data_IF_278447809765
#
_entry.id   IF_278447809765
#
_cell.length_a   1.000
_cell.length_b   1.000
_cell.length_c   1.000
_cell.angle_alpha   90.00
_cell.angle_beta   90.00
_cell.angle_gamma   90.00
#
_symmetry.space_group_name_H-M   'P 1'
#
loop_
_entity.id
_entity.type
_entity.pdbx_description
1 polymer ?
#
# COMPACT_ATOMS: atom_id res chain seq x y z
N UNK A 1 -1.14 12.78 6.66
CA UNK A 1 -1.94 13.62 7.61
C UNK A 1 -1.22 14.97 8.02
N UNK A 2 -1.80 16.71 7.97
CA UNK A 2 -1.10 17.62 8.37
C UNK A 2 -0.78 17.35 9.95
N UNK A 3 0.25 17.77 10.66
CA UNK A 3 0.71 17.56 12.24
C UNK A 3 -0.88 18.05 12.62
N UNK A 4 -1.05 17.32 13.93
CA UNK A 4 -2.06 17.93 15.01
C UNK A 4 -1.60 19.17 15.42
N UNK A 5 -2.61 20.25 15.25
CA UNK A 5 -2.17 21.63 15.86
C UNK A 5 -2.07 21.24 17.24
N UNK A 6 -1.51 22.32 18.00
CA UNK A 6 -1.19 21.89 19.69
C UNK A 6 -2.70 22.32 20.21
N UNK A 7 -2.91 21.63 21.30
CA UNK A 7 -4.40 21.69 22.15
C UNK A 7 -4.28 23.03 22.14
N UNK A 8 -5.22 23.68 22.43
CA UNK A 8 -5.51 24.49 23.43
C UNK A 8 -5.37 24.97 24.94
N UNK A 9 -4.56 25.56 25.59
CA UNK A 9 -4.07 25.40 27.20
C UNK A 9 -5.30 25.66 27.71
N UNK A 10 -6.85 25.16 27.73
CA UNK A 10 -7.49 25.74 28.62
C UNK A 10 -9.06 25.52 28.14
N UNK A 11 -9.79 25.05 28.81
CA UNK A 11 -11.00 25.02 28.43
C UNK A 11 -12.14 25.84 27.67
N UNK A 12 -11.82 27.76 28.11
CA UNK A 12 -12.43 28.46 27.48
C UNK A 12 -11.50 28.84 26.07
N UNK A 13 -10.06 28.54 25.79
CA UNK A 13 -9.81 28.60 24.37
C UNK A 13 -10.37 27.34 23.12
N UNK A 14 -10.06 25.93 24.51
CA UNK A 14 -10.84 24.97 23.42
C UNK A 14 -12.38 24.94 22.84
N UNK A 15 -13.26 25.70 23.80
CA UNK A 15 -14.36 25.97 23.48
C UNK A 15 -14.19 27.26 22.09
N UNK A 16 -13.71 28.00 22.53
CA UNK A 16 -13.50 29.04 21.84
C UNK A 16 -13.01 28.38 20.06
N UNK A 17 -11.61 27.56 20.01
CA UNK A 17 -11.49 26.66 18.90
C UNK A 17 -12.38 26.32 18.08
N UNK A 18 -13.28 25.59 18.99
CA UNK A 18 -14.16 24.33 18.90
C UNK A 18 -15.77 24.97 18.64
N UNK A 19 -16.21 26.54 18.20
CA UNK A 19 -17.23 26.63 17.88
C UNK A 19 -17.07 27.29 16.79
N UNK A 20 -17.30 25.90 15.45
CA UNK A 20 -17.30 26.09 14.44
C UNK A 20 -18.92 26.38 13.79
N UNK A 21 -19.83 25.76 14.71
CA UNK A 21 -20.72 26.38 13.83
C UNK A 21 -21.80 27.02 15.83
N UNK A 22 -22.47 27.99 15.67
CA UNK A 22 -23.07 28.43 17.32
C UNK A 22 -24.14 27.18 17.65
N UNK A 23 -24.24 27.14 19.02
CA UNK A 23 -25.30 26.34 19.35
C UNK A 23 -24.70 25.21 19.41
N UNK A 24 -23.98 24.25 18.53
CA UNK A 24 -23.46 23.00 18.61
C UNK A 24 -22.69 22.64 19.35
N UNK A 25 -22.53 21.41 20.01
CA UNK A 25 -21.39 21.00 21.55
C UNK A 25 -19.77 21.24 21.12
N UNK A 26 -18.95 21.11 21.80
CA UNK A 26 -17.95 21.49 21.32
C UNK A 26 -17.08 20.52 22.55
N UNK A 27 -16.37 19.61 21.93
CA UNK A 27 -16.06 18.55 22.86
C UNK A 27 -14.59 18.82 23.42
N UNK A 28 -14.22 18.97 24.68
CA UNK A 28 -13.45 19.47 25.47
C UNK A 28 -12.59 18.29 25.59
N UNK A 29 -12.70 17.41 26.25
CA UNK A 29 -12.06 15.83 26.37
C UNK A 29 -12.53 14.63 25.83
N UNK A 30 -11.89 14.10 25.23
CA UNK A 30 -12.30 12.33 24.75
C UNK A 30 -11.50 11.27 25.72
N UNK A 31 -11.77 10.02 25.81
CA UNK A 31 -11.32 9.23 26.80
C UNK A 31 -11.35 9.46 28.46
N UNK A 32 -12.41 9.96 29.01
CA UNK A 32 -12.87 10.30 30.03
C UNK A 32 -12.73 9.10 30.88
N UNK A 33 -11.75 8.62 32.09
CA UNK A 33 -12.00 7.70 32.73
C UNK A 33 -12.83 7.39 33.50
N UNK A 34 -13.65 6.51 34.12
CA UNK A 34 -14.73 6.18 34.61
C UNK A 34 -14.86 7.11 35.77
N UNK A 35 -14.10 7.02 36.79
CA UNK A 35 -13.98 7.85 38.16
C UNK A 35 -14.19 9.26 37.67
N UNK A 36 -13.75 10.13 36.81
CA UNK A 36 -14.05 11.25 36.26
C UNK A 36 -15.06 11.60 35.23
N UNK A 37 -15.70 10.26 34.88
CA UNK A 37 -16.98 10.45 34.27
C UNK A 37 -18.09 10.29 35.32
N UNK A 38 -18.18 9.52 36.63
CA UNK A 38 -18.93 9.55 37.71
C UNK A 38 -18.48 11.21 37.91
N UNK A 39 -18.12 11.84 38.55
CA UNK A 39 -17.61 12.82 39.36
C UNK A 39 -18.05 13.73 38.65
N UNK A 40 -18.20 14.11 37.10
CA UNK A 40 -18.58 15.21 35.74
C UNK A 40 -20.36 14.80 36.14
N UNK A 41 -20.82 13.36 36.34
CA UNK A 41 -22.26 13.34 36.63
C UNK A 41 -22.71 13.85 37.66
N UNK A 42 -22.09 13.44 38.95
CA UNK A 42 -22.52 13.85 40.13
C UNK A 42 -22.82 15.09 40.01
N UNK A 43 -21.56 15.88 39.30
CA UNK A 43 -21.50 17.69 39.20
C UNK A 43 -22.23 18.47 38.25
N UNK A 44 -23.29 17.12 37.65
CA UNK A 44 -23.80 17.85 36.80
C UNK A 44 -24.87 19.25 36.70
N UNK A 45 -25.43 19.50 38.28
CA UNK A 45 -26.43 20.70 38.41
C UNK A 45 -25.16 21.78 38.62
N UNK A 46 -24.07 21.83 39.34
CA UNK A 46 -22.74 22.71 39.21
C UNK A 46 -22.06 22.60 37.76
N UNK A 47 -22.24 21.92 36.77
CA UNK A 47 -21.86 21.97 35.11
C UNK A 47 -22.92 22.40 34.10
N UNK A 48 -23.35 23.67 34.29
CA UNK A 48 -24.37 23.86 33.21
C UNK A 48 -24.05 23.84 32.16
N UNK A 49 -24.44 22.87 30.65
CA UNK A 49 -23.69 23.06 29.63
C UNK A 49 -22.38 22.07 29.22
N UNK A 50 -22.32 21.46 30.35
CA UNK A 50 -21.61 19.95 30.23
C UNK A 50 -22.28 18.82 30.00
N UNK A 51 -21.88 18.19 29.42
CA UNK A 51 -22.27 16.93 28.72
C UNK A 51 -21.77 15.79 28.30
N UNK A 52 -22.07 14.36 29.14
CA UNK A 52 -21.15 12.85 28.90
C UNK A 52 -22.40 12.45 27.75
N UNK A 53 -21.19 12.25 26.74
CA UNK A 53 -21.40 11.28 25.10
C UNK A 53 -20.76 10.60 25.36
N UNK A 54 -21.45 9.19 25.75
CA UNK A 54 -21.09 7.99 24.85
C UNK A 54 -20.94 7.71 23.35
N UNK A 55 -19.55 7.93 22.70
CA UNK A 55 -19.33 7.40 21.21
C UNK A 55 -18.56 6.38 21.09
N UNK A 56 -19.04 5.53 20.13
CA UNK A 56 -18.56 4.47 19.65
C UNK A 56 -17.02 4.73 19.43
N UNK A 57 -15.81 4.03 19.67
CA UNK A 57 -14.69 4.35 19.23
C UNK A 57 -14.43 3.03 18.37
N UNK A 58 -13.26 2.81 17.41
CA UNK A 58 -12.69 2.36 16.69
C UNK A 58 -11.52 1.35 17.31
N UNK A 59 -11.77 0.07 17.45
CA UNK A 59 -10.63 -0.55 18.34
C UNK A 59 -10.15 -1.70 17.41
N UNK A 60 -8.95 -1.90 17.18
CA UNK A 60 -8.53 -2.49 16.19
C UNK A 60 -7.47 -3.85 16.94
N UNK A 61 -8.41 -5.15 17.37
CA UNK A 61 -8.05 -6.27 17.74
C UNK A 61 -6.61 -6.92 17.77
N UNK A 62 -5.90 -6.71 16.60
CA UNK A 62 -4.71 -6.70 15.58
C UNK A 62 -3.72 -6.16 15.65
N UNK A 63 -3.84 -4.30 16.20
CA UNK A 63 -2.86 -4.14 16.25
C UNK A 63 -2.26 -3.71 15.50
N UNK A 64 -0.53 -3.37 15.57
CA UNK A 64 0.37 -3.25 14.39
C UNK A 64 0.46 -4.27 13.56
N UNK A 65 0.08 -5.93 13.52
CA UNK A 65 -0.22 -6.91 13.07
C UNK A 65 -0.93 -6.35 11.41
N UNK A 66 -2.15 -5.52 11.70
CA UNK A 66 -2.80 -5.75 10.16
C UNK A 66 -2.99 -3.81 10.18
N UNK A 67 -2.27 -3.23 10.65
CA UNK A 67 -2.51 -1.49 10.16
C UNK A 67 -2.54 -1.00 9.09
N UNK A 68 -1.85 -1.70 8.47
CA UNK A 68 -1.37 -1.25 6.71
C UNK A 68 -2.61 -1.66 6.23
N UNK A 69 -3.04 -2.50 6.11
CA UNK A 69 -4.49 -3.33 5.97
C UNK A 69 -5.79 -2.55 6.11
N UNK A 70 -5.93 -2.10 7.52
CA UNK A 70 -7.16 -2.01 8.13
C UNK A 70 -7.29 -0.75 7.95
N UNK A 71 -6.26 0.08 8.14
CA UNK A 71 -5.96 1.18 8.18
C UNK A 71 -6.82 1.90 9.48
N UNK A 72 -6.65 3.33 9.55
CA UNK A 72 -7.52 3.85 11.02
C UNK A 72 -8.59 4.79 10.32
N UNK A 73 -9.38 5.14 11.42
CA UNK A 73 -10.36 6.15 11.32
C UNK A 73 -10.09 7.26 12.04
N UNK A 74 -10.16 8.41 11.64
CA UNK A 74 -9.71 9.78 11.64
C UNK A 74 -10.59 10.81 12.04
N UNK A 75 -10.22 11.70 12.54
CA UNK A 75 -10.81 13.61 12.05
C UNK A 75 -11.22 13.42 10.28
N UNK A 76 -12.02 14.12 9.53
CA UNK A 76 -11.73 14.67 9.14
C UNK A 76 -11.06 16.07 8.98
N UNK A 77 -10.14 16.00 7.78
CA UNK A 77 -8.89 17.19 7.41
C UNK A 77 -9.97 18.26 6.87
N UNK A 78 -9.48 19.28 7.95
CA UNK A 78 -10.06 20.99 7.87
C UNK A 78 -10.53 20.95 5.85
N UNK A 79 -9.16 20.46 4.79
CA UNK A 79 -9.49 20.79 3.33
C UNK A 79 -10.59 20.25 2.97
N UNK A 80 -10.91 18.90 3.74
CA UNK A 80 -12.01 18.18 3.05
C UNK A 80 -13.11 18.45 3.85
N UNK A 81 -13.47 18.96 4.94
CA UNK A 81 -15.19 19.31 5.20
C UNK A 81 -15.48 19.10 4.19
N UNK A 82 -15.49 20.56 3.27
CA UNK A 82 -16.65 20.95 2.36
C UNK A 82 -17.45 20.07 1.57
N UNK A 83 -16.33 18.71 1.06
CA UNK A 83 -16.56 17.76 0.43
C UNK A 83 -17.59 16.60 0.94
N UNK A 84 -17.05 16.60 2.54
CA UNK A 84 -17.57 15.42 3.21
C UNK A 84 -18.54 15.90 4.06
N UNK A 85 -19.05 17.39 4.23
CA UNK A 85 -20.24 18.10 4.64
C UNK A 85 -21.43 17.88 3.56
N UNK A 86 -20.98 18.14 2.28
CA UNK A 86 -22.02 17.41 0.94
C UNK A 86 -22.30 15.94 0.86
N UNK A 87 -21.57 15.17 1.72
CA UNK A 87 -22.05 13.79 1.94
C UNK A 87 -22.62 13.64 3.08
N UNK A 88 -22.81 14.65 3.82
CA UNK A 88 -24.17 14.61 5.00
C UNK A 88 -23.10 14.12 5.97
N UNK A 89 -21.59 14.28 6.46
CA UNK A 89 -20.86 14.21 7.44
C UNK A 89 -21.24 15.71 8.18
N UNK A 90 -21.16 15.64 9.46
CA UNK A 90 -20.99 16.85 10.57
C UNK A 90 -19.42 16.92 10.53
N UNK A 91 -19.21 18.50 10.83
CA UNK A 91 -17.72 18.76 10.90
C UNK A 91 -16.81 17.90 12.54
N UNK A 92 -17.49 17.30 13.13
CA UNK A 92 -16.82 16.40 14.57
C UNK A 92 -16.43 14.83 13.98
N UNK A 93 -17.79 14.74 12.79
CA UNK A 93 -17.40 13.20 12.67
C UNK A 93 -16.12 12.90 12.39
N UNK A 94 -15.86 11.66 12.11
CA UNK A 94 -14.60 10.53 11.67
C UNK A 94 -15.23 10.28 10.91
N UNK A 95 -13.85 9.48 9.94
CA UNK A 95 -13.83 8.76 7.86
C UNK A 95 -12.66 8.10 8.40
N UNK A 96 -12.82 6.95 7.55
CA UNK A 96 -11.29 6.05 7.53
C UNK A 96 -10.48 7.17 6.66
N UNK A 97 -9.26 7.21 7.05
CA UNK A 97 -8.01 7.95 6.12
C UNK A 97 -7.00 7.17 5.72
N UNK A 98 -7.31 6.41 5.87
CA UNK A 98 -6.10 4.70 4.95
C UNK A 98 -6.84 3.47 5.10
N UNK A 99 -6.01 2.81 4.44
CA UNK A 99 -6.60 1.09 4.47
C UNK A 99 -7.89 0.97 3.88
N UNK A 100 -8.34 -0.43 4.52
CA UNK A 100 -9.92 -0.99 4.04
C UNK A 100 -10.72 0.30 4.66
N UNK A 101 -10.66 0.65 5.96
CA UNK A 101 -11.61 1.51 6.37
C UNK A 101 -11.59 3.15 5.39
N UNK A 102 -10.78 3.31 5.08
CA UNK A 102 -10.54 4.60 3.82
C UNK A 102 -11.64 4.24 2.24
N UNK A 103 -10.87 2.62 1.81
CA UNK A 103 -11.52 2.29 0.74
C UNK A 103 -13.09 2.23 1.04
N UNK A 104 -13.38 1.62 2.00
CA UNK A 104 -14.86 1.08 2.18
C UNK A 104 -15.45 1.68 2.91
N UNK A 105 -15.41 3.04 3.13
CA UNK A 105 -15.93 3.98 4.59
C UNK A 105 -17.32 4.20 3.84
N UNK A 106 -17.92 4.02 2.84
CA UNK A 106 -19.99 3.98 2.41
C UNK A 106 -19.94 2.78 2.70
N UNK A 107 -19.46 1.54 3.17
CA UNK A 107 -19.91 0.39 3.73
C UNK A 107 -19.94 0.34 4.98
N UNK A 108 -18.97 1.19 5.65
CA UNK A 108 -18.83 0.96 6.92
C UNK A 108 -19.00 1.59 7.55
N UNK A 109 -19.54 2.75 7.63
CA UNK A 109 -19.96 4.32 8.00
C UNK A 109 -21.73 3.44 8.12
N UNK A 110 -22.20 3.73 9.46
CA UNK A 110 -23.64 3.75 9.94
C UNK A 110 -24.28 4.72 9.18
N UNK A 111 -25.88 4.75 9.38
CA UNK A 111 -26.47 5.78 9.34
C UNK A 111 -26.83 6.26 10.97
N UNK A 112 -26.89 7.86 10.58
CA UNK A 112 -27.23 8.94 12.19
C UNK A 112 -28.58 8.23 12.48
N UNK A 113 -29.08 8.24 13.46
CA UNK A 113 -30.80 8.60 13.70
C UNK A 113 -30.75 10.31 14.06
N UNK A 114 -32.07 10.48 13.90
CA UNK A 114 -32.47 11.56 14.35
C UNK A 114 -33.55 11.62 15.38
N UNK A 115 -33.88 12.40 16.21
CA UNK A 115 -35.01 13.30 17.50
C UNK A 115 -34.86 14.56 17.25
N UNK A 116 -36.31 15.04 17.15
CA UNK A 116 -35.92 16.58 17.02
C UNK A 116 -37.04 16.75 18.76
N UNK A 117 -36.30 17.35 19.39
CA UNK A 117 -36.75 17.75 21.44
C UNK A 117 -37.15 19.13 20.90
N UNK A 118 -37.71 19.59 22.13
CA UNK A 118 -38.30 20.98 22.65
C UNK A 118 -37.15 20.89 23.80
N UNK A 119 -36.85 22.37 23.60
CA UNK A 119 -35.65 22.44 25.19
C UNK A 119 -36.24 23.42 25.31
N UNK A 120 -36.00 24.22 27.06
CA UNK A 120 -36.27 25.08 27.65
C UNK A 120 -35.08 26.09 27.09
N UNK A 121 -35.34 27.47 28.02
CA UNK A 121 -33.99 28.14 27.72
C UNK A 121 -32.64 28.16 28.54
N UNK A 122 -32.50 27.23 28.84
CA UNK A 122 -31.10 26.83 29.68
C UNK A 122 -30.82 25.37 28.62
N UNK A 123 -31.46 24.81 27.42
CA UNK A 123 -30.86 23.97 26.41
C UNK A 123 -31.62 23.15 26.87
N UNK A 124 -31.98 22.61 27.96
CA UNK A 124 -32.60 21.36 28.33
C UNK A 124 -33.87 20.53 28.21
N UNK A 125 -33.56 19.18 27.49
CA UNK A 125 -34.43 18.68 27.01
C UNK A 125 -35.67 18.63 27.68
N UNK A 126 -37.12 18.86 26.93
CA UNK A 126 -38.53 19.28 27.91
C UNK A 126 -38.70 17.31 27.60
N UNK A 127 -38.95 17.11 26.03
CA UNK A 127 -39.93 15.90 24.94
C UNK A 127 -39.30 15.97 24.13
N UNK A 128 -39.43 14.73 23.42
CA UNK A 128 -38.83 14.38 22.26
C UNK A 128 -40.06 14.41 21.35
N UNK A 129 -40.20 15.45 20.10
CA UNK A 129 -41.11 15.64 19.21
C UNK A 129 -41.33 14.97 18.12
N UNK A 130 -42.25 14.48 18.41
CA UNK A 130 -42.19 13.42 16.17
C UNK A 130 -42.02 12.29 16.80
N UNK A 131 -41.28 11.66 15.48
CA UNK A 131 -41.06 9.85 15.39
C UNK A 131 -39.61 10.24 15.52
N UNK A 132 -39.34 9.35 15.92
CA UNK A 132 -37.55 9.25 16.56
C UNK A 132 -37.07 8.17 15.34
N UNK A 133 -35.88 8.64 14.43
CA UNK A 133 -35.36 7.59 13.71
C UNK A 133 -33.79 7.18 14.33
N UNK A 134 -34.11 5.99 14.39
CA UNK A 134 -32.98 5.21 15.03
C UNK A 134 -31.76 4.76 14.61
N UNK A 135 -30.69 5.11 14.96
CA UNK A 135 -29.58 5.22 13.85
C UNK A 135 -29.11 3.44 13.25
N UNK A 136 -28.48 3.58 12.25
CA UNK A 136 -28.23 2.19 11.39
C UNK A 136 -27.04 1.75 11.81
N UNK A 137 -26.79 0.47 12.03
CA UNK A 137 -24.91 0.31 11.97
C UNK A 137 -24.65 0.12 10.40
N UNK A 138 -22.94 0.71 10.20
CA UNK A 138 -22.88 0.17 8.80
C UNK A 138 -22.35 -1.62 8.32
N UNK A 139 -22.16 -1.85 7.13
CA UNK A 139 -22.00 -3.06 7.30
C UNK A 139 -20.25 -3.86 7.69
N UNK A 140 -20.40 -5.00 7.72
CA UNK A 140 -19.26 -5.71 8.08
C UNK A 140 -18.56 -6.04 6.56
N UNK A 141 -17.58 -6.10 6.57
CA UNK A 141 -16.38 -6.73 5.68
C UNK A 141 -15.65 -7.72 6.11
N UNK A 142 -16.08 -9.03 5.31
CA UNK A 142 -15.10 -10.62 5.58
C UNK A 142 -13.82 -10.20 4.46
N UNK A 143 -13.02 -10.49 4.95
CA UNK A 143 -11.55 -10.03 4.13
C UNK A 143 -10.61 -11.50 3.93
N UNK A 144 -9.85 -11.69 2.82
CA UNK A 144 -9.20 -12.50 2.35
C UNK A 144 -8.10 -12.89 3.38
N UNK A 145 -7.84 -11.73 4.18
CA UNK A 145 -6.57 -12.27 5.20
C UNK A 145 -6.67 -13.54 6.31
N UNK A 146 -6.24 -14.46 5.68
CA UNK A 146 -5.80 -15.54 7.02
C UNK A 146 -5.02 -15.50 7.94
N UNK A 147 -5.58 -14.59 9.39
CA UNK A 147 -5.05 -14.42 10.61
C UNK A 147 -3.22 -15.23 11.25
N UNK A 148 -3.59 -16.02 10.92
CA UNK A 148 -2.70 -17.84 11.39
C UNK A 148 -1.62 -16.96 10.39
N UNK A 149 -1.50 -16.84 9.09
CA UNK A 149 -0.70 -17.00 8.38
C UNK A 149 -0.32 -15.52 8.36
N UNK A 150 -0.80 -14.51 8.56
CA UNK A 150 -0.12 -12.85 8.88
C UNK A 150 0.86 -13.13 9.56
N UNK A 151 0.44 -13.71 11.07
CA UNK A 151 1.37 -13.61 11.96
C UNK A 151 2.41 -14.54 12.09
N UNK A 152 2.43 -15.40 11.13
CA UNK A 152 3.54 -16.34 10.72
C UNK A 152 4.37 -15.74 9.95
N UNK A 153 3.78 -14.55 8.65
CA UNK A 153 4.75 -14.30 7.89
C UNK A 153 5.36 -12.89 8.53
N UNK A 154 4.90 -12.20 9.52
CA UNK A 154 5.50 -11.07 10.50
C UNK A 154 6.36 -12.09 11.13
N UNK A 155 6.23 -12.59 12.06
CA UNK A 155 7.42 -13.58 12.82
C UNK A 155 8.31 -13.96 11.68
N UNK A 156 8.61 -14.71 10.73
CA UNK A 156 9.37 -14.84 9.68
C UNK A 156 10.07 -13.58 9.09
N UNK A 157 9.26 -12.87 8.70
CA UNK A 157 10.06 -11.54 8.31
C UNK A 157 11.06 -10.87 9.02
N UNK A 158 10.29 -10.49 10.38
CA UNK A 158 11.19 -10.06 11.65
C UNK A 158 12.67 -11.02 11.98
N UNK A 159 12.73 -12.32 11.25
CA UNK A 159 14.00 -13.44 11.60
C UNK A 159 14.90 -12.54 10.31
N UNK A 160 13.95 -12.70 9.36
CA UNK A 160 14.75 -12.67 7.93
C UNK A 160 15.38 -10.96 7.97
N UNK A 161 14.99 -10.42 8.44
CA UNK A 161 15.64 -7.98 8.28
C UNK A 161 16.71 -8.62 9.57
N UNK A 162 16.60 -9.27 10.67
CA UNK A 162 17.63 -9.39 11.62
C UNK A 162 18.63 -9.79 11.13
N UNK A 163 18.52 -11.29 10.38
CA UNK A 163 20.02 -12.01 9.76
C UNK A 163 20.39 -11.14 8.41
N UNK A 164 19.82 -10.19 8.31
CA UNK A 164 20.16 -9.41 7.21
C UNK A 164 20.67 -7.76 7.43
N UNK A 165 20.52 -7.53 8.80
CA UNK A 165 20.55 -6.12 9.12
C UNK A 165 19.53 -5.58 8.59
N UNK A 166 18.33 -5.65 7.77
CA UNK A 166 17.77 -4.57 7.69
C UNK A 166 16.45 -3.98 8.53
N UNK A 167 16.43 -2.77 8.16
CA UNK A 167 15.19 -2.12 9.15
C UNK A 167 13.94 -2.15 8.59
N UNK A 168 14.01 -2.39 7.44
CA UNK A 168 12.81 -2.60 6.98
C UNK A 168 12.45 -3.58 6.32
N UNK A 169 11.12 -4.31 5.99
CA UNK A 169 10.78 -5.43 4.89
C UNK A 169 9.46 -5.62 4.49
N UNK A 170 9.22 -6.45 3.67
CA UNK A 170 7.60 -7.09 3.23
C UNK A 170 7.97 -7.88 2.66
N UNK A 171 6.67 -8.88 3.50
CA UNK A 171 5.85 -10.28 3.07
C UNK A 171 4.51 -10.34 2.15
N UNK A 172 4.39 -10.35 1.15
CA UNK A 172 2.92 -10.98 0.33
C UNK A 172 2.76 -12.19 -0.04
N UNK A 173 1.28 -12.66 0.52
CA UNK A 173 0.90 -14.05 0.15
C UNK A 173 -0.34 -13.97 -0.51
N UNK A 174 -0.28 -14.48 -1.93
CA UNK A 174 -1.51 -14.75 -2.75
C UNK A 174 -2.07 -15.76 -2.84
N UNK A 175 -3.52 -16.10 -3.39
CA UNK A 175 -3.31 -16.98 -4.40
C UNK A 175 -3.36 -16.72 -5.89
N UNK A 176 -2.99 -17.24 -6.32
CA UNK A 176 -2.48 -17.48 -7.95
C UNK A 176 -3.59 -17.40 -8.97
N UNK A 177 -4.70 -18.19 -8.22
CA UNK A 177 -6.23 -18.44 -8.96
C UNK A 177 -7.17 -17.65 -8.88
N UNK A 178 -7.05 -16.82 -7.91
CA UNK A 178 -7.87 -15.68 -7.44
C UNK A 178 -7.72 -14.18 -7.38
N UNK A 179 -6.43 -13.69 -7.05
CA UNK A 179 -5.13 -12.70 -6.94
C UNK A 179 -5.97 -12.56 -5.65
N UNK A 180 -6.74 -13.24 -4.21
CA UNK A 180 -6.86 -13.30 -3.01
C UNK A 180 -5.67 -12.79 -2.43
N UNK A 181 -5.66 -11.99 -1.73
CA UNK A 181 -4.31 -11.34 -0.50
C UNK A 181 -4.43 -12.33 0.63
N UNK A 182 -4.04 -13.29 0.48
CA UNK A 182 -3.85 -14.35 1.78
C UNK A 182 -3.25 -13.59 3.31
N UNK A 183 -2.46 -12.52 3.25
CA UNK A 183 -1.21 -12.05 3.54
C UNK A 183 -0.45 -10.92 3.57
N UNK A 184 -0.73 -9.54 3.65
CA UNK A 184 -0.04 -8.51 3.55
C UNK A 184 0.76 -8.08 4.81
N UNK A 185 2.13 -7.69 5.16
CA UNK A 185 3.37 -7.60 6.22
C UNK A 185 4.31 -6.45 5.62
N UNK A 186 4.34 -5.44 6.15
CA UNK A 186 5.07 -4.39 5.81
C UNK A 186 5.32 -3.72 7.01
N UNK A 187 7.32 -3.95 7.05
CA UNK A 187 7.64 -3.42 8.08
C UNK A 187 8.29 -2.66 7.97
N UNK A 188 8.74 -1.35 9.03
CA UNK A 188 8.14 -1.20 10.60
C UNK A 188 7.08 -0.96 10.07
N UNK A 189 5.36 -1.20 11.39
CA UNK A 189 4.15 -1.00 10.92
C UNK A 189 4.22 -0.38 12.56
N UNK A 190 2.93 0.37 12.39
CA UNK A 190 2.30 1.07 13.58
C UNK A 190 1.10 0.52 14.28
N UNK A 191 0.89 1.33 15.11
CA UNK A 191 -0.62 0.88 16.04
C UNK A 191 -1.45 1.80 15.67
N UNK A 192 -2.34 1.11 15.00
CA UNK A 192 -3.85 2.10 14.73
C UNK A 192 -4.70 2.32 15.46
N UNK A 193 -4.31 2.10 16.69
CA UNK A 193 -5.10 2.22 18.13
C UNK A 193 -5.08 3.34 18.57
N UNK A 194 -3.86 4.20 18.08
CA UNK A 194 -3.00 5.23 18.55
C UNK A 194 -4.24 6.53 17.73
N UNK A 195 -4.58 6.13 16.59
CA UNK A 195 -5.73 6.78 15.44
C UNK A 195 -7.19 7.01 16.33
N UNK A 196 -7.22 6.10 16.89
CA UNK A 196 -8.90 6.19 17.16
C UNK A 196 -9.63 7.46 17.91
N UNK A 197 -8.51 7.65 18.59
CA UNK A 197 -9.23 8.38 19.38
C UNK A 197 -8.69 10.23 19.77
N UNK A 198 -7.67 10.50 18.69
CA UNK A 198 -6.55 11.11 18.42
C UNK A 198 -5.41 10.68 18.25
N UNK A 199 -4.30 10.86 17.94
CA UNK A 199 -2.88 10.84 17.74
C UNK A 199 -2.63 11.55 18.74
N UNK A 200 -1.33 11.93 19.73
CA UNK A 200 -0.91 12.59 20.05
C UNK A 200 0.69 13.61 19.11
N UNK A 201 0.76 14.46 19.87
CA UNK A 201 1.97 14.88 18.87
C UNK A 201 3.16 14.64 18.54
N UNK A 202 3.51 13.54 19.89
CA UNK A 202 4.70 12.89 20.42
C UNK A 202 4.95 11.83 19.84
N UNK A 203 3.80 11.12 19.29
CA UNK A 203 3.24 9.37 18.41
C UNK A 203 3.30 10.11 17.02
N UNK A 204 2.69 11.22 16.87
CA UNK A 204 2.31 11.27 15.52
C UNK A 204 4.13 11.80 14.85
N UNK A 205 4.86 12.97 15.48
CA UNK A 205 5.85 13.10 15.03
C UNK A 205 7.28 11.66 14.69
N UNK A 206 7.13 11.21 15.86
CA UNK A 206 7.60 9.74 16.02
C UNK A 206 7.42 8.97 14.89
N UNK A 207 6.11 8.64 14.46
CA UNK A 207 6.26 8.10 13.12
C UNK A 207 6.53 8.36 11.48
N UNK A 208 6.32 10.00 12.20
CA UNK A 208 6.59 10.77 10.59
C UNK A 208 7.60 11.03 10.48
N UNK A 209 8.75 11.46 11.12
CA UNK A 209 9.79 11.51 11.42
C UNK A 209 11.12 10.21 11.08
N UNK A 210 10.52 9.29 11.01
CA UNK A 210 11.20 8.11 10.93
C UNK A 210 11.68 7.63 9.83
N UNK A 211 13.07 7.24 9.55
CA UNK A 211 13.41 7.34 8.94
C UNK A 211 13.10 5.91 7.28
N UNK A 212 12.96 4.47 8.06
CA UNK A 212 11.80 3.68 7.85
C UNK A 212 10.36 3.53 7.40
N UNK A 213 9.96 4.87 7.49
CA UNK A 213 8.12 5.55 6.90
C UNK A 213 7.51 4.61 7.54
N UNK A 214 7.14 4.26 9.15
CA UNK A 214 6.07 2.90 9.59
C UNK A 214 4.46 3.74 9.15
N UNK A 215 4.44 4.53 8.78
CA UNK A 215 2.89 4.89 8.06
C UNK A 215 3.27 4.90 6.27
N UNK A 216 3.95 4.48 5.62
CA UNK A 216 3.83 3.97 4.39
C UNK A 216 3.68 2.17 4.33
N UNK A 217 2.51 1.76 3.87
CA UNK A 217 2.22 0.70 3.18
C UNK A 217 3.45 0.33 2.13
N UNK A 218 4.88 -0.29 2.68
CA UNK A 218 5.67 -0.78 1.30
C UNK A 218 5.51 -1.92 0.74
N UNK A 219 4.25 -2.38 0.93
CA UNK A 219 3.68 -3.48 -0.02
C UNK A 219 3.38 -2.50 -1.61
N UNK A 220 3.06 -1.88 -1.34
CA UNK A 220 2.02 -1.15 -2.54
C UNK A 220 2.41 0.06 -2.72
N UNK A 221 3.29 0.87 -1.96
CA UNK A 221 3.91 2.43 -2.02
C UNK A 221 5.39 2.14 -2.28
N UNK A 222 6.32 1.36 -1.84
CA UNK A 222 7.59 1.19 -2.00
C UNK A 222 7.67 0.73 -3.71
N UNK A 223 8.68 1.61 -4.03
CA UNK A 223 9.29 1.45 -5.20
C UNK A 223 10.84 0.89 -4.55
N UNK A 224 11.53 -0.25 -5.57
CA UNK A 224 12.53 -0.83 -5.48
C UNK A 224 12.71 -1.41 -7.12
N UNK A 225 14.29 -1.77 -7.06
CA UNK A 225 14.30 -2.06 -8.46
C UNK A 225 14.25 -3.87 -8.01
N UNK A 226 13.23 -4.21 -8.93
CA UNK A 226 12.87 -6.57 -8.82
C UNK A 226 14.37 -7.13 -8.49
N UNK A 227 15.36 -6.32 -9.45
CA UNK A 227 16.67 -7.71 -9.05
C UNK A 227 16.48 -8.90 -10.76
N UNK A 228 16.57 -9.99 -9.81
CA UNK A 228 16.15 -11.29 -10.47
C UNK A 228 15.31 -11.98 -10.26
N UNK A 229 14.01 -11.54 -9.76
CA UNK A 229 12.74 -12.09 -10.03
C UNK A 229 12.28 -11.48 -10.89
N UNK A 230 12.29 -10.20 -11.50
CA UNK A 230 12.60 -10.02 -12.50
C UNK A 230 12.70 -10.62 -14.22
N UNK A 231 13.64 -11.32 -14.06
CA UNK A 231 14.06 -12.33 -15.21
C UNK A 231 12.89 -13.10 -15.35
N UNK A 232 11.49 -13.35 -14.69
CA UNK A 232 10.50 -14.18 -15.74
C UNK A 232 9.70 -13.62 -16.48
N UNK A 233 9.71 -12.13 -16.79
CA UNK A 233 9.22 -11.62 -17.92
C UNK A 233 9.90 -11.02 -19.09
N UNK A 234 11.87 -10.79 -19.15
CA UNK A 234 12.14 -11.29 -20.02
C UNK A 234 12.28 -12.62 -21.02
N UNK A 235 12.50 -13.78 -20.10
CA UNK A 235 12.37 -14.97 -20.11
C UNK A 235 11.24 -15.31 -21.49
N UNK A 236 9.50 -14.80 -20.20
CA UNK A 236 8.11 -14.97 -21.11
C UNK A 236 8.78 -14.43 -22.66
N UNK A 237 9.20 -12.76 -22.70
CA UNK A 237 9.11 -12.43 -23.79
C UNK A 237 10.24 -12.86 -25.22
N UNK A 238 11.02 -13.56 -25.02
CA UNK A 238 12.01 -13.53 -25.62
C UNK A 238 11.63 -15.07 -26.01
N UNK A 239 10.81 -15.87 -25.78
CA UNK A 239 9.76 -17.39 -25.91
C UNK A 239 8.61 -16.88 -26.87
N UNK A 240 8.01 -16.00 -26.49
CA UNK A 240 7.02 -15.28 -26.84
C UNK A 240 6.72 -14.75 -28.48
N UNK A 241 8.10 -14.01 -28.42
CA UNK A 241 8.49 -13.25 -29.73
C UNK A 241 9.14 -14.09 -30.42
N UNK A 242 9.75 -15.37 -30.04
CA UNK A 242 10.15 -16.15 -30.96
C UNK A 242 12.04 -15.99 -31.26
N UNK A 243 12.76 -15.14 -30.19
CA UNK A 243 13.97 -14.67 -30.14
C UNK A 243 14.41 -15.58 -29.77
N UNK A 244 14.20 -16.67 -29.52
CA UNK A 244 15.44 -18.10 -29.07
C UNK A 244 14.33 -19.20 -28.61
N UNK A 245 14.91 -20.36 -28.67
CA UNK A 245 14.14 -21.45 -28.60
C UNK A 245 14.87 -21.99 -27.32
N UNK A 246 13.91 -22.55 -26.26
CA UNK A 246 14.08 -23.04 -25.13
C UNK A 246 15.08 -23.61 -24.94
N UNK A 247 15.85 -24.55 -25.65
CA UNK A 247 17.34 -25.32 -25.99
C UNK A 247 18.47 -24.20 -26.29
N UNK A 248 18.57 -23.09 -27.00
CA UNK A 248 19.34 -22.37 -27.53
C UNK A 248 20.33 -21.97 -26.56
N UNK A 249 21.97 -22.06 -26.24
CA UNK A 249 22.67 -21.79 -25.25
C UNK A 249 23.12 -20.66 -25.93
N UNK A 250 23.71 -19.73 -24.77
CA UNK A 250 24.68 -18.91 -24.61
C UNK A 250 25.67 -18.76 -23.52
N UNK A 251 26.84 -18.59 -24.10
CA UNK A 251 28.16 -18.27 -23.12
C UNK A 251 27.64 -17.79 -22.30
N UNK A 252 27.85 -17.95 -20.64
CA UNK A 252 28.89 -17.07 -19.49
C UNK A 252 29.85 -17.32 -19.16
N UNK A 253 30.87 -16.20 -19.34
CA UNK A 253 32.26 -16.01 -18.80
C UNK A 253 32.03 -15.72 -17.55
N UNK A 254 31.51 -15.30 -17.01
CA UNK A 254 31.70 -14.41 -15.64
C UNK A 254 31.26 -13.24 -16.66
N UNK A 255 31.84 -12.14 -17.21
CA UNK A 255 31.79 -10.80 -17.43
C UNK A 255 31.88 -11.00 -19.32
N UNK A 256 30.99 -10.01 -19.69
CA UNK A 256 30.59 -9.67 -21.05
C UNK A 256 30.94 -8.45 -21.69
N UNK A 257 32.03 -8.70 -22.46
CA UNK A 257 32.89 -7.30 -22.64
C UNK A 257 31.88 -6.35 -23.44
N UNK A 258 31.39 -5.32 -23.68
CA UNK A 258 30.69 -4.70 -24.79
C UNK A 258 31.68 -3.81 -25.00
N UNK A 259 31.67 -3.76 -26.77
CA UNK A 259 32.56 -2.56 -27.39
C UNK A 259 32.05 -1.47 -26.69
N UNK A 260 32.75 -0.26 -27.57
CA UNK A 260 32.70 0.94 -27.46
C UNK A 260 31.91 1.27 -28.26
N UNK A 261 30.53 2.28 -28.55
CA UNK A 261 29.99 2.53 -29.99
C UNK A 261 31.25 2.89 -31.02
N UNK A 262 31.86 4.08 -30.11
CA UNK A 262 32.55 4.84 -31.07
C UNK A 262 34.15 4.47 -31.32
N UNK A 263 34.41 3.24 -30.44
CA UNK A 263 36.06 3.02 -30.97
C UNK A 263 35.51 1.16 -30.40
N UNK A 264 35.04 0.80 -31.22
CA UNK A 264 34.63 -0.56 -31.37
C UNK A 264 35.97 -1.59 -31.35
N UNK A 265 36.78 -1.49 -32.13
CA UNK A 265 37.97 -1.73 -31.59
C UNK A 265 39.25 -1.91 -31.18
N UNK A 266 38.57 -0.33 -29.65
CA UNK A 266 39.29 -0.94 -29.24
C UNK A 266 39.21 -1.10 -27.70
N UNK A 267 39.48 -2.51 -27.04
CA UNK A 267 39.61 -2.71 -26.30
C UNK A 267 39.64 -2.45 -24.64
N UNK A 268 40.31 -1.47 -24.49
CA UNK A 268 40.57 -0.72 -23.37
C UNK A 268 39.15 0.23 -23.16
N UNK A 269 38.76 0.12 -23.80
CA UNK A 269 37.29 1.48 -24.38
C UNK A 269 35.85 0.46 -23.68
N UNK A 270 36.33 -1.20 -23.80
CA UNK A 270 35.15 -1.62 -23.87
C UNK A 270 34.13 -1.80 -22.01
N UNK A 271 32.93 -1.51 -22.60
CA UNK A 271 32.21 -1.77 -20.93
C UNK A 271 31.85 -3.39 -20.38
N UNK A 272 32.35 -3.79 -19.43
CA UNK A 272 32.47 -4.83 -18.64
C UNK A 272 30.70 -5.37 -18.00
N UNK A 273 30.48 -5.82 -18.30
CA UNK A 273 28.90 -5.94 -17.34
C UNK A 273 29.38 -7.66 -16.97
N UNK A 274 28.90 -7.47 -15.42
CA UNK A 274 29.52 -8.92 -14.61
C UNK A 274 27.95 -9.87 -14.85
N UNK A 275 28.48 -11.24 -14.58
CA UNK A 275 27.60 -12.17 -13.74
C UNK A 275 28.03 -12.05 -11.90
N UNK A 276 26.73 -11.98 -11.17
CA UNK A 276 26.97 -12.99 -9.95
C UNK A 276 28.35 -13.65 -9.87
N UNK A 277 28.21 -15.21 -10.78
CA UNK A 277 29.38 -15.94 -10.79
C UNK A 277 29.92 -15.09 -11.83
N UNK A 278 31.18 -15.20 -11.13
CA UNK A 278 32.81 -14.54 -11.56
C UNK A 278 33.56 -15.20 -12.10
N UNK A 279 33.11 -16.41 -12.32
CA UNK A 279 33.91 -17.72 -13.45
C UNK A 279 32.83 -17.87 -14.39
N UNK A 280 31.83 -17.62 -14.72
CA UNK A 280 30.32 -17.71 -15.36
C UNK A 280 30.08 -19.19 -15.16
N UNK A 281 28.58 -19.60 -15.55
CA UNK A 281 27.94 -20.41 -15.76
C UNK A 281 28.15 -21.48 -17.08
N UNK A 282 29.21 -21.43 -17.55
CA UNK A 282 29.28 -22.36 -18.80
C UNK A 282 28.46 -22.08 -20.24
N UNK A 283 28.26 -22.64 -20.66
CA UNK A 283 26.94 -23.01 -21.66
C UNK A 283 25.25 -23.26 -21.13
N UNK A 284 25.10 -22.07 -21.16
CA UNK A 284 23.61 -21.87 -20.64
C UNK A 284 21.99 -21.70 -21.60
N UNK A 285 21.24 -22.55 -21.24
CA UNK A 285 20.11 -22.64 -21.98
C UNK A 285 18.87 -21.59 -20.81
N UNK A 286 17.45 -21.50 -21.35
CA UNK A 286 16.76 -20.83 -21.05
C UNK A 286 16.38 -21.00 -19.39
N UNK A 287 16.21 -22.49 -19.28
CA UNK A 287 15.73 -23.15 -18.32
C UNK A 287 17.41 -23.65 -16.73
N UNK A 288 18.06 -23.15 -17.59
CA UNK A 288 19.36 -23.03 -16.59
C UNK A 288 19.87 -21.77 -16.17
N UNK A 289 19.80 -20.76 -17.03
CA UNK A 289 19.66 -19.35 -16.71
C UNK A 289 18.65 -18.79 -15.70
N UNK A 290 17.61 -18.98 -15.87
CA UNK A 290 16.38 -19.37 -14.93
C UNK A 290 17.00 -19.50 -13.07
N UNK A 291 17.49 -21.01 -13.22
CA UNK A 291 17.61 -21.49 -12.02
C UNK A 291 19.10 -21.14 -11.56
N UNK A 292 19.83 -20.45 -12.34
CA UNK A 292 21.30 -19.95 -11.98
C UNK A 292 21.27 -18.65 -12.27
N UNK A 293 20.19 -18.09 -12.53
CA UNK A 293 19.87 -16.69 -12.56
C UNK A 293 21.43 -16.18 -13.27
N UNK A 294 21.43 -16.50 -13.95
CA UNK A 294 22.19 -15.82 -14.99
C UNK A 294 22.49 -14.81 -15.54
N UNK A 295 22.80 -13.45 -15.35
CA UNK A 295 23.14 -12.22 -15.97
C UNK A 295 23.15 -12.20 -17.30
N UNK A 296 24.82 -12.55 -17.40
CA UNK A 296 24.56 -12.86 -19.04
C UNK A 296 23.72 -13.35 -20.11
N UNK A 297 23.15 -14.19 -20.15
CA UNK A 297 21.87 -14.78 -20.71
C UNK A 297 21.19 -13.47 -20.82
N UNK A 298 20.86 -13.07 -19.94
CA UNK A 298 19.70 -11.72 -20.20
C UNK A 298 20.04 -11.10 -20.77
N UNK A 299 21.38 -10.52 -20.43
CA UNK A 299 21.99 -9.50 -21.15
C UNK A 299 21.90 -9.58 -22.56
N UNK A 300 22.37 -10.90 -23.04
CA UNK A 300 22.74 -11.44 -24.54
C UNK A 300 21.10 -11.21 -25.34
N UNK A 301 20.52 -12.13 -24.99
CA UNK A 301 19.15 -12.55 -25.37
C UNK A 301 18.09 -10.78 -24.97
N UNK A 302 18.62 -9.87 -24.46
CA UNK A 302 17.22 -8.91 -24.94
C UNK A 302 17.78 -7.53 -25.30
N UNK A 303 19.24 -7.58 -24.56
CA UNK A 303 20.07 -6.31 -25.31
C UNK A 303 20.57 -6.33 -26.79
N UNK A 304 20.82 -7.26 -26.84
CA UNK A 304 21.48 -8.28 -28.33
C UNK A 304 23.41 -8.16 -27.92
N UNK A 305 23.75 -9.06 -28.51
CA UNK A 305 25.41 -9.14 -28.58
C UNK A 305 26.18 -9.41 -29.85
N UNK A 306 27.20 -9.18 -30.21
CA UNK A 306 27.93 -8.87 -31.51
C UNK A 306 26.74 -8.97 -32.59
N UNK A 307 26.39 -10.16 -33.29
CA UNK A 307 25.20 -10.39 -34.38
C UNK A 307 23.92 -10.60 -34.02
N UNK A 308 23.82 -11.41 -32.78
CA UNK A 308 22.35 -11.27 -32.07
C UNK A 308 22.09 -10.30 -31.71
N UNK A 309 20.69 -9.73 -32.41
CA UNK A 309 20.16 -8.48 -32.28
C UNK A 309 19.23 -8.19 -30.98
N UNK A 310 19.02 -9.63 -29.90
CA UNK A 310 18.11 -9.42 -28.55
C UNK A 310 16.73 -9.11 -29.19
N UNK A 311 16.31 -9.07 -27.82
CA UNK A 311 14.41 -8.26 -28.30
C UNK A 311 14.47 -7.34 -27.95
N UNK A 312 15.36 -6.22 -27.56
CA UNK A 312 15.64 -4.71 -27.43
C UNK A 312 14.25 -4.55 -26.57
N UNK A 313 14.68 -2.89 -26.15
CA UNK A 313 13.99 -2.10 -25.08
C UNK A 313 12.62 -2.36 -25.19
N UNK A 314 12.16 -1.76 -26.30
CA UNK A 314 10.62 -1.52 -26.63
C UNK A 314 9.65 -2.54 -26.79
N UNK A 315 9.88 -3.89 -26.62
CA UNK A 315 9.55 -5.06 -26.67
C UNK A 315 9.91 -5.49 -25.60
N UNK A 316 10.71 -5.25 -24.37
CA UNK A 316 10.90 -5.94 -23.15
C UNK A 316 9.85 -4.94 -22.08
N UNK A 317 9.39 -3.14 -22.91
CA UNK A 317 8.82 -2.82 -22.37
C UNK A 317 7.49 -2.72 -22.43
N UNK A 318 7.62 -3.16 -23.30
CA UNK A 318 5.71 -3.74 -23.46
C UNK A 318 5.08 -5.04 -22.61
N UNK A 319 6.35 -5.76 -22.95
CA UNK A 319 5.69 -7.26 -21.94
C UNK A 319 6.47 -6.48 -20.15
N UNK A 320 6.77 -6.21 -19.53
CA UNK A 320 6.56 -5.30 -18.29
C UNK A 320 5.22 -4.86 -18.12
N UNK A 321 4.49 -4.48 -19.31
CA UNK A 321 3.27 -3.32 -19.27
C UNK A 321 2.21 -4.52 -19.28
N UNK A 322 2.32 -5.57 -19.95
CA UNK A 322 1.59 -7.11 -19.84
C UNK A 322 1.57 -7.59 -18.57
N UNK A 323 2.93 -7.62 -18.27
CA UNK A 323 2.59 -8.20 -16.52
C UNK A 323 2.68 -7.15 -15.75
N UNK A 324 1.32 -6.32 -15.74
CA UNK A 324 1.28 -4.98 -14.82
C UNK A 324 2.47 -3.74 -14.64
N UNK A 325 3.17 -4.46 -15.35
CA UNK A 325 4.53 -2.94 -14.52
C UNK A 325 4.24 -1.87 -15.06
N UNK A 326 4.41 -0.57 -13.93
CA UNK A 326 3.91 1.00 -14.62
C UNK A 326 2.77 1.28 -14.92
N UNK A 327 2.10 0.72 -13.95
CA UNK A 327 0.24 0.88 -13.98
C UNK A 327 0.11 -0.05 -12.22
N UNK A 328 -1.11 1.03 -12.33
CA UNK A 328 -2.00 0.50 -10.76
C UNK A 328 -2.09 -0.98 -11.07
N UNK A 329 -2.09 -1.46 -9.67
CA UNK A 329 -2.56 -3.22 -9.73
C UNK A 329 -4.33 -3.22 -9.63
N UNK A 330 -4.67 -1.78 -8.87
CA UNK A 330 -5.77 -1.71 -8.74
C UNK A 330 -6.02 -2.15 -7.06
N UNK A 331 -5.51 -2.57 -6.41
CA UNK A 331 -5.98 -3.02 -5.20
C UNK A 331 -7.07 -2.29 -4.30
N UNK A 332 -7.94 -3.10 -3.42
CA UNK A 332 -8.68 -1.98 -2.72
C UNK A 332 -8.21 -1.27 -1.72
N UNK A 333 -7.04 -0.52 -1.36
CA UNK A 333 -6.07 0.21 -0.86
C UNK A 333 -5.96 1.34 -1.60
N UNK A 334 -5.73 2.20 -0.68
CA UNK A 334 -5.29 3.72 -0.89
C UNK A 334 -3.74 3.93 -0.75
N UNK A 335 -2.78 4.04 -1.36
CA UNK A 335 -1.61 4.82 -1.84
C UNK A 335 -0.39 3.76 -2.59
N UNK A 336 -0.97 3.41 -3.48
CA UNK A 336 -0.69 2.29 -4.43
C UNK A 336 0.74 3.46 -5.24
N UNK A 337 1.66 2.29 -5.61
CA UNK A 337 2.62 3.31 -6.73
C UNK A 337 2.43 2.50 -7.97
N UNK A 338 2.83 2.99 -9.31
CA UNK A 338 2.25 2.68 -10.39
C UNK A 338 4.07 2.10 -10.92
N UNK A 339 5.34 2.36 -10.21
CA UNK A 339 6.50 1.53 -10.35
C UNK A 339 6.86 2.39 -11.67
N UNK A 340 7.76 2.49 -12.23
CA UNK A 340 8.97 2.69 -13.49
C UNK A 340 8.88 1.81 -14.38
N UNK A 341 8.04 1.64 -15.67
CA UNK A 341 8.82 1.10 -16.63
C UNK A 341 9.55 2.07 -17.78
N UNK A 342 10.98 2.06 -17.84
CA UNK A 342 11.90 2.98 -18.84
C UNK A 342 11.90 3.03 -19.53
N UNK A 343 11.21 3.88 -20.79
CA UNK A 343 11.56 4.08 -22.19
C UNK A 343 13.08 4.72 -22.52
N UNK A 344 13.50 5.01 -23.52
CA UNK A 344 14.22 5.71 -23.85
C UNK A 344 13.48 7.24 -24.51
N UNK A 345 12.52 7.56 -24.67
CA UNK A 345 11.86 8.86 -24.26
C UNK A 345 12.12 9.53 -23.02
N UNK A 346 11.87 8.14 -22.13
CA UNK A 346 11.71 9.00 -20.48
C UNK A 346 12.75 9.08 -20.23
N UNK A 347 14.20 8.37 -20.36
CA UNK A 347 15.24 9.01 -19.97
C UNK A 347 15.73 10.30 -20.33
N UNK A 348 15.20 10.23 -22.04
CA UNK A 348 16.31 11.43 -22.70
C UNK A 348 15.48 12.73 -21.97
N UNK A 349 13.82 12.63 -21.45
CA UNK A 349 13.23 13.77 -21.02
C UNK A 349 13.67 14.34 -19.51
N UNK A 350 14.29 12.82 -18.72
CA UNK A 350 14.45 13.19 -16.93
C UNK A 350 15.94 13.86 -17.40
N UNK A 351 16.90 12.49 -17.92
CA UNK A 351 18.36 13.36 -17.51
C UNK A 351 18.70 13.59 -18.75
N UNK A 352 18.54 13.92 -20.03
CA UNK A 352 19.04 14.97 -21.49
C UNK A 352 19.85 13.81 -21.48
N UNK A 353 19.89 12.24 -21.86
CA UNK A 353 20.87 11.37 -22.37
C UNK A 353 19.77 10.28 -23.39
N UNK A 354 20.72 9.94 -24.14
CA UNK A 354 20.22 8.77 -24.79
C UNK A 354 20.25 7.59 -24.40
N UNK A 355 19.25 6.25 -24.73
CA UNK A 355 19.23 5.11 -24.44
C UNK A 355 20.41 4.58 -24.75
N UNK A 356 21.22 3.30 -23.97
CA UNK A 356 22.18 2.60 -24.59
C UNK A 356 22.22 1.07 -24.27
N UNK A 357 22.81 0.09 -25.18
CA UNK A 357 22.36 -1.18 -24.75
C UNK A 357 22.49 -1.16 -23.21
N UNK A 358 23.30 -1.18 -22.13
CA UNK A 358 24.29 -1.38 -21.22
C UNK A 358 22.87 -0.79 -20.15
N UNK A 359 21.85 0.40 -20.81
CA UNK A 359 20.41 0.51 -19.98
C UNK A 359 19.21 -0.67 -20.32
N UNK A 360 19.54 -1.07 -21.45
CA UNK A 360 18.73 -2.64 -21.93
C UNK A 360 19.26 -3.72 -20.77
N UNK A 361 20.19 -3.58 -20.82
CA UNK A 361 21.23 -5.02 -20.31
C UNK A 361 20.66 -4.96 -18.53
N UNK A 362 20.77 -4.12 -17.67
CA UNK A 362 20.69 -3.62 -16.12
C UNK A 362 19.12 -3.73 -16.25
N UNK A 363 18.11 -3.41 -17.29
CA UNK A 363 16.78 -3.65 -17.35
C UNK A 363 16.60 -4.95 -17.57
N UNK A 364 17.40 -5.63 -17.92
CA UNK A 364 16.81 -7.19 -18.28
C UNK A 364 16.84 -7.94 -16.83
N UNK A 365 17.92 -7.65 -16.45
CA UNK A 365 18.06 -8.45 -15.05
C UNK A 365 17.43 -7.56 -13.54
N UNK A 366 16.29 -6.40 -13.89
CA UNK A 366 15.37 -5.95 -12.94
C UNK A 366 16.23 -4.85 -11.99
N UNK A 367 17.44 -4.21 -12.82
CA UNK A 367 18.40 -3.45 -12.26
C UNK A 367 18.06 -1.60 -13.02
N UNK A 368 18.64 -1.13 -12.95
CA UNK A 368 19.03 0.07 -13.56
C UNK A 368 17.77 0.97 -13.36
N UNK A 369 16.75 1.99 -14.61
CA UNK A 369 15.89 2.71 -13.97
C UNK A 369 14.53 1.68 -13.74
N UNK A 370 14.52 0.82 -13.99
CA UNK A 370 13.45 -0.45 -13.43
C UNK A 370 13.04 -0.09 -12.37
N UNK A 371 11.75 0.62 -11.68
CA UNK A 371 10.99 0.43 -10.51
C UNK A 371 9.44 -0.36 -10.23
N UNK A 372 9.52 -1.23 -9.17
CA UNK A 372 8.28 -1.60 -9.08
C UNK A 372 8.02 -2.11 -7.88
N UNK A 373 6.33 -2.15 -7.28
CA UNK A 373 5.95 -2.53 -6.07
C UNK A 373 6.32 -4.16 -5.63
N UNK A 374 6.65 -4.34 -4.32
CA UNK A 374 6.82 -5.71 -3.88
C UNK A 374 4.88 -6.33 -4.64
N UNK A 375 4.19 -6.03 -4.72
CA UNK A 375 2.64 -6.42 -5.02
C UNK A 375 3.08 -6.80 -6.64
N UNK A 376 3.10 -5.59 -7.43
CA UNK A 376 3.53 -5.76 -8.78
C UNK A 376 4.36 -7.28 -9.08
N UNK A 377 5.71 -7.33 -8.49
CA UNK A 377 6.54 -8.68 -8.85
C UNK A 377 5.62 -9.73 -8.28
N UNK A 378 4.76 -9.89 -7.28
CA UNK A 378 3.91 -10.68 -6.78
C UNK A 378 2.81 -11.36 -7.77
N UNK A 379 2.38 -10.26 -8.55
CA UNK A 379 0.93 -10.33 -9.17
C UNK A 379 1.61 -10.82 -10.81
N UNK A 380 2.82 -10.37 -11.04
CA UNK A 380 3.46 -10.82 -12.54
C UNK A 380 3.81 -12.42 -12.14
N UNK A 381 4.47 -13.18 -10.95
CA UNK A 381 5.06 -14.20 -10.27
C UNK A 381 3.56 -14.95 -10.56
N UNK A 382 2.27 -14.67 -10.06
CA UNK A 382 0.80 -15.07 -10.04
C UNK A 382 0.44 -15.23 -11.54
N UNK A 383 0.82 -14.75 -11.89
CA UNK A 383 0.37 -14.48 -13.72
C UNK A 383 1.28 -15.95 -14.10
N UNK A 384 2.24 -15.64 -13.88
CA UNK A 384 3.13 -17.22 -14.76
C UNK A 384 2.45 -18.37 -14.24
N UNK A 385 2.21 -18.49 -12.34
CA UNK A 385 1.98 -19.48 -11.79
C UNK A 385 0.26 -19.83 -12.67
N UNK A 386 -0.82 -18.77 -12.60
CA UNK A 386 -1.71 -19.71 -13.58
C UNK A 386 -1.99 -19.43 -14.74
N UNK A 387 -0.77 -19.50 -15.43
CA UNK A 387 -1.08 -19.74 -17.36
C UNK A 387 -1.39 -18.11 -17.85
N UNK A 388 -0.72 -17.15 -17.21
CA UNK A 388 -0.91 -15.46 -17.87
C UNK A 388 -2.67 -15.26 -17.61
N UNK A 389 -2.83 -15.29 -16.53
CA UNK A 389 -4.05 -14.09 -16.19
C UNK A 389 -3.59 -13.33 -14.97
N UNK A 390 -3.39 -12.42 -15.64
CA UNK A 390 -3.28 -11.16 -15.04
C UNK A 390 -4.67 -10.61 -13.51
N UNK A 391 -4.80 -11.28 -12.22
CA UNK A 391 -5.99 -10.91 -11.39
C UNK A 391 -5.42 -9.67 -10.78
N UNK A 392 -6.85 -8.96 -10.82
CA UNK A 392 -6.79 -7.51 -9.56
C UNK A 392 -6.34 -8.20 -8.35
N UNK A 393 -5.65 -7.50 -7.58
CA UNK A 393 -5.40 -8.07 -6.10
C UNK A 393 -6.54 -7.65 -5.26
N UNK A 394 -7.05 -8.66 -4.59
CA UNK A 394 -8.28 -8.21 -3.49
C UNK A 394 -8.21 -8.81 -2.11
N UNK A 395 -8.26 -7.78 -0.86
CA UNK A 395 -8.44 -7.98 0.58
C UNK A 395 -9.77 -7.99 0.71
N UNK A 396 -11.19 -7.99 0.23
CA UNK A 396 -12.21 -8.11 0.74
C UNK A 396 -13.30 -9.20 -0.12
N UNK A 397 -13.27 -10.42 0.70
CA UNK A 397 -13.75 -10.99 -0.19
C UNK A 397 -15.30 -11.28 0.13
N UNK A 398 -16.08 -10.65 0.91
CA UNK A 398 -17.66 -10.22 1.03
C UNK A 398 -18.14 -8.52 1.89
N UNK A 399 -19.34 -8.45 1.74
CA UNK A 399 -20.03 -7.82 2.58
C UNK A 399 -21.45 -7.84 2.74
N UNK A 400 -21.31 -7.96 4.12
CA UNK A 400 -22.87 -9.07 5.18
C UNK A 400 -23.20 -8.04 6.07
N UNK A 401 -23.87 -7.76 6.39
CA UNK A 401 -24.93 -6.63 6.85
C UNK A 401 -25.01 -7.21 8.93
N UNK A 402 -24.93 -6.66 9.38
CA UNK A 402 -25.08 -6.48 10.86
C UNK A 402 -25.98 -7.84 11.10
N UNK A 403 -26.05 -8.61 10.27
CA UNK A 403 -26.82 -9.91 11.08
C UNK A 403 -25.99 -11.19 10.63
N UNK A 404 -25.41 -10.82 9.32
CA UNK A 404 -23.78 -11.78 8.91
C UNK A 404 -24.48 -12.27 7.35
N UNK A 405 -25.87 -11.33 7.01
CA UNK A 405 -25.72 -12.18 5.76
C UNK A 405 -25.47 -11.52 4.82
N UNK A 406 -25.06 -12.01 3.61
CA UNK A 406 -24.41 -11.65 2.29
C UNK A 406 -24.83 -10.47 1.14
N UNK A 407 -24.61 -9.23 1.50
CA UNK A 407 -24.91 -8.83 0.81
C UNK A 407 -24.52 -8.33 -1.03
N UNK A 408 -22.93 -8.42 -0.77
CA UNK A 408 -22.19 -8.90 -1.84
C UNK A 408 -21.05 -9.97 -1.69
N UNK A 409 -21.01 -10.72 -2.43
CA UNK A 409 -19.65 -11.54 -2.50
C UNK A 409 -18.45 -11.01 -4.14
N UNK A 410 -17.31 -10.49 -4.09
CA UNK A 410 -16.58 -10.57 -4.65
C UNK A 410 -15.94 -11.66 -5.07
N UNK A 411 -16.07 -13.33 -4.60
CA UNK A 411 -15.55 -14.03 -5.19
C UNK A 411 -15.63 -14.77 -6.39
N UNK A 412 -16.92 -14.12 -7.26
CA UNK A 412 -17.12 -14.57 -8.70
C UNK A 412 -17.04 -13.34 -9.60
N UNK A 413 -16.05 -12.31 -9.47
CA UNK A 413 -15.84 -11.40 -10.59
C UNK A 413 -14.64 -11.34 -11.10
#
# INVERSE_FOLDING_TARGET
PPPPSRPPSGIRQMYEAGLIVPHNPVRLKSNVDRDTAALIQEWKVRLPGVELVVEPVRSYLTGPLTSHILGYVGRIPEEQLAHYEEQGYDPNDRTGLTGIEYSYEDVLRGRKGYKTVEVNVTGEEIRTIGAVEEPMPGNNLVLTIDLELQRVMETALRKAMESAGSTSGVTIAMDPRTGQILGMVSLPSFDNNLFSTGISLEDYLRLNIDKDRPLVNHAIGGLYPPGSIFKIIPATAVLEDHVVEPTDRFVCKGTLWVPNRYFPDDPEMAQPFVCWAEEGHGLVDLNQSLAQSCDIYYYQVTGGYGEFPGLGLDRLAEYCRMFGLGEPTNIDLLGESIGLVPTAKWKRLTYAESWVTGDTYNMSIGQGFILTTPLQMLNATAAVANRGTLFRPQLVEKIVDAKGETIRDFRTQ
#
